data_IF_748087404271
#
_entry.id   IF_748087404271
#
_cell.length_a   1.000
_cell.length_b   1.000
_cell.length_c   1.000
_cell.angle_alpha   90.00
_cell.angle_beta   90.00
_cell.angle_gamma   90.00
#
_symmetry.space_group_name_H-M   'P 1'
#
loop_
_entity.id
_entity.type
_entity.pdbx_description
1 polymer ?
#
# COMPACT_ATOMS: atom_id res chain seq x y z
N UNK A 1 -17.51 15.57 -9.03
CA UNK A 1 -16.78 14.37 -8.30
C UNK A 1 -16.61 15.45 -7.02
N UNK A 2 -16.63 14.68 -5.82
CA UNK A 2 -16.11 15.05 -4.29
C UNK A 2 -14.68 14.67 -3.91
N UNK A 3 -13.71 15.99 -4.68
CA UNK A 3 -12.39 15.31 -4.06
C UNK A 3 -12.32 15.60 -2.20
N UNK A 4 -11.62 14.45 -2.20
CA UNK A 4 -11.39 14.13 -0.28
C UNK A 4 -9.82 15.21 0.18
N UNK A 5 -10.14 15.36 1.57
CA UNK A 5 -8.77 16.07 2.24
C UNK A 5 -7.58 14.90 1.84
N UNK A 6 -7.76 13.81 1.41
CA UNK A 6 -6.41 13.09 1.60
C UNK A 6 -5.94 13.46 0.13
N UNK A 7 -6.89 13.22 -0.71
CA UNK A 7 -6.61 14.02 -2.54
C UNK A 7 -5.81 15.43 -2.34
N UNK A 8 -6.94 16.23 -1.74
CA UNK A 8 -6.25 17.55 -1.71
C UNK A 8 -5.07 17.70 -1.17
N UNK A 9 -4.68 17.04 -0.20
CA UNK A 9 -3.49 16.83 0.69
C UNK A 9 -2.11 16.67 0.34
N UNK A 10 -2.54 15.67 -0.88
CA UNK A 10 -1.53 14.94 -1.94
C UNK A 10 -1.82 14.98 -2.83
N UNK A 11 -2.16 15.93 -3.45
CA UNK A 11 -2.21 15.95 -5.01
C UNK A 11 -1.41 15.64 -5.77
N UNK A 12 -0.03 15.88 -5.23
CA UNK A 12 1.00 15.85 -6.26
C UNK A 12 1.17 14.34 -6.26
N UNK A 13 1.32 13.44 -5.44
CA UNK A 13 1.07 11.94 -5.14
C UNK A 13 0.66 11.55 -5.97
N UNK A 14 -0.75 11.94 -5.94
CA UNK A 14 -1.99 10.83 -6.69
C UNK A 14 -1.68 11.47 -8.09
N UNK A 15 -1.54 12.75 -8.20
CA UNK A 15 -1.02 12.64 -9.85
C UNK A 15 0.19 11.84 -10.18
N UNK A 16 1.08 11.56 -10.06
CA UNK A 16 2.16 10.86 -9.86
C UNK A 16 1.48 9.05 -10.41
N UNK A 17 0.80 8.82 -9.10
CA UNK A 17 0.40 7.07 -9.27
C UNK A 17 -1.02 7.21 -10.10
N UNK A 18 -1.78 8.37 -10.37
CA UNK A 18 -2.33 8.32 -11.51
C UNK A 18 -2.11 7.71 -13.07
N UNK A 19 -0.80 8.79 -12.90
CA UNK A 19 0.14 8.87 -14.31
C UNK A 19 0.99 7.42 -14.24
N UNK A 20 1.32 6.71 -13.23
CA UNK A 20 1.72 5.53 -13.43
C UNK A 20 0.92 4.37 -13.45
N UNK A 21 -0.04 4.60 -13.03
CA UNK A 21 -1.48 3.71 -13.43
C UNK A 21 -1.69 3.42 -14.82
N UNK A 22 -1.56 4.63 -15.51
CA UNK A 22 -2.10 4.65 -16.51
C UNK A 22 -0.92 3.74 -17.83
N UNK A 23 0.34 3.89 -17.25
CA UNK A 23 1.49 3.63 -17.88
C UNK A 23 2.13 2.11 -16.89
N UNK A 24 1.33 1.27 -16.09
CA UNK A 24 1.47 0.39 -15.51
C UNK A 24 1.99 -0.78 -16.36
N UNK A 25 2.26 -1.17 -17.27
CA UNK A 25 2.99 -1.94 -18.07
C UNK A 25 4.42 -2.10 -18.22
N UNK A 26 4.75 -0.69 -17.70
CA UNK A 26 6.23 -0.26 -17.60
C UNK A 26 6.73 -0.31 -16.08
N UNK A 27 5.57 -0.61 -15.08
CA UNK A 27 6.19 -1.02 -13.77
C UNK A 27 6.15 -2.58 -13.60
N UNK A 28 7.60 -2.68 -13.06
CA UNK A 28 7.69 -3.66 -12.94
C UNK A 28 8.75 -3.68 -11.71
N UNK A 29 9.18 -5.19 -11.45
CA UNK A 29 10.26 -5.37 -10.07
C UNK A 29 11.66 -4.39 -10.48
N UNK A 30 11.88 -4.08 -11.09
CA UNK A 30 12.96 -3.15 -11.45
C UNK A 30 13.28 -2.06 -11.53
N UNK A 31 11.65 -1.48 -11.29
CA UNK A 31 11.18 -0.01 -11.30
C UNK A 31 11.42 0.70 -10.19
N UNK A 32 12.72 1.92 -10.17
CA UNK A 32 13.15 2.83 -9.55
C UNK A 32 12.54 4.14 -9.62
N UNK A 33 13.37 4.62 -8.54
CA UNK A 33 12.71 6.55 -8.64
C UNK A 33 11.34 6.82 -8.42
N UNK A 34 11.02 7.85 -9.25
CA UNK A 34 9.73 8.14 -8.59
C UNK A 34 8.26 7.35 -8.50
N UNK A 35 8.22 6.53 -9.33
CA UNK A 35 7.33 6.03 -9.02
C UNK A 35 7.30 4.68 -8.47
N UNK A 36 8.48 3.91 -7.85
CA UNK A 36 8.07 3.21 -6.46
C UNK A 36 8.76 3.97 -5.15
N UNK A 37 8.89 5.37 -5.13
CA UNK A 37 8.79 5.91 -4.44
C UNK A 37 7.36 6.81 -3.86
N UNK A 38 6.94 7.02 -4.56
CA UNK A 38 5.56 7.15 -4.70
C UNK A 38 4.69 6.15 -4.24
N UNK A 39 4.61 5.13 -5.09
CA UNK A 39 3.83 3.83 -4.08
C UNK A 39 3.85 3.14 -2.53
N UNK A 40 5.46 3.49 -2.46
CA UNK A 40 5.99 3.44 -0.92
C UNK A 40 5.63 4.73 0.25
N UNK A 41 5.55 5.86 -0.23
CA UNK A 41 4.65 6.70 0.44
C UNK A 41 3.07 6.72 0.63
N UNK A 42 2.75 6.41 -0.46
CA UNK A 42 1.28 6.15 -0.26
C UNK A 42 0.89 5.05 0.47
N UNK A 43 1.69 3.98 0.48
CA UNK A 43 1.77 2.47 1.26
C UNK A 43 1.62 2.99 3.03
N UNK A 44 2.38 3.74 3.46
CA UNK A 44 2.90 4.71 4.50
C UNK A 44 1.88 5.37 5.12
N UNK A 45 1.34 6.43 3.86
CA UNK A 45 -0.10 6.73 4.47
C UNK A 45 -1.41 5.87 4.84
N UNK A 46 -1.28 5.13 4.30
CA UNK A 46 -2.42 3.90 4.50
C UNK A 46 -2.00 2.97 6.13
N UNK A 47 -0.84 2.41 6.23
CA UNK A 47 -0.09 1.73 7.06
C UNK A 47 -0.32 2.96 8.94
N UNK A 48 0.24 4.41 7.96
CA UNK A 48 -0.26 5.15 9.54
C UNK A 48 -1.39 5.92 10.20
N UNK A 49 -2.16 4.93 8.83
CA UNK A 49 -4.15 5.76 9.15
C UNK A 49 -3.84 7.24 8.82
N UNK A 50 -3.11 7.63 7.81
CA UNK A 50 -3.16 9.06 7.62
C UNK A 50 -4.03 9.51 6.36
N UNK A 51 -4.07 8.42 5.77
CA UNK A 51 -4.66 8.28 4.29
C UNK A 51 -5.64 7.15 4.26
N UNK A 52 -6.95 7.24 3.72
CA UNK A 52 -7.73 5.63 3.86
C UNK A 52 -8.04 5.73 2.60
N UNK A 53 -8.49 4.20 1.65
CA UNK A 53 -8.62 3.90 0.57
C UNK A 53 -10.11 4.53 0.02
N UNK A 54 -10.92 4.69 1.52
CA UNK A 54 -12.35 4.93 1.25
C UNK A 54 -12.73 5.77 2.52
N UNK A 55 -13.63 6.65 2.06
CA UNK A 55 -13.80 7.44 3.45
C UNK A 55 -15.52 8.21 2.91
N UNK A 56 -16.35 7.98 3.69
CA UNK A 56 -17.68 8.30 4.40
C UNK A 56 -17.36 10.20 4.47
N UNK A 57 -17.91 10.35 3.67
CA UNK A 57 -17.80 12.22 2.95
C UNK A 57 -19.35 12.23 3.27
N UNK A 58 -20.31 12.86 4.13
CA UNK A 58 -21.59 13.72 4.34
C UNK A 58 -22.62 12.36 3.73
N UNK A 59 -22.21 11.32 4.28
CA UNK A 59 -23.28 9.69 4.41
C UNK A 59 -23.10 9.03 3.31
N UNK A 60 -22.19 9.53 1.90
CA UNK A 60 -21.73 8.66 0.91
C UNK A 60 -20.43 8.41 0.87
N UNK A 61 -19.98 7.17 0.53
CA UNK A 61 -18.59 6.47 0.42
C UNK A 61 -17.94 6.67 -1.13
N UNK A 62 -16.20 7.44 -0.73
CA UNK A 62 -15.92 8.23 -2.04
C UNK A 62 -14.30 7.29 -1.73
N UNK A 63 -13.81 6.92 -2.59
CA UNK A 63 -12.70 6.16 -3.00
C UNK A 63 -11.19 6.93 -3.21
N UNK A 64 -10.69 6.81 -2.72
CA UNK A 64 -9.21 7.62 -3.14
C UNK A 64 -8.72 6.97 -3.75
N UNK A 65 -9.38 6.75 -5.25
CA UNK A 65 -8.73 5.91 -6.86
C UNK A 65 -6.99 5.44 -6.58
N UNK A 66 -6.47 6.65 -5.90
CA UNK A 66 -5.26 6.65 -6.83
C UNK A 66 -4.17 6.05 -5.13
N UNK A 67 -5.09 6.26 -4.45
CA UNK A 67 -4.56 5.51 -3.32
C UNK A 67 -4.71 3.52 -3.37
N UNK A 68 -5.82 3.63 -4.01
CA UNK A 68 -6.46 1.92 -4.89
C UNK A 68 -5.08 1.35 -5.71
N UNK A 69 -4.63 2.41 -6.58
CA UNK A 69 -4.11 2.10 -8.03
C UNK A 69 -2.39 2.09 -7.38
N UNK A 70 -2.30 2.56 -6.33
CA UNK A 70 -1.22 2.17 -5.52
C UNK A 70 -0.57 1.34 -4.91
N UNK A 71 -1.96 0.57 -4.14
CA UNK A 71 -1.72 -0.72 -3.63
C UNK A 71 -1.46 -1.79 -5.03
N UNK A 72 -2.32 -1.55 -6.01
CA UNK A 72 -2.22 -2.29 -6.94
C UNK A 72 -1.01 -2.31 -7.65
N UNK A 73 -0.12 -0.88 -8.07
CA UNK A 73 1.02 -1.29 -8.19
C UNK A 73 1.77 -1.38 -7.71
N UNK A 74 1.89 -1.55 -5.99
CA UNK A 74 2.78 -2.18 -5.32
C UNK A 74 2.71 -3.94 -5.34
N UNK A 75 2.08 -4.48 -5.75
CA UNK A 75 1.99 -6.04 -6.50
C UNK A 75 2.93 -6.43 -7.73
N UNK A 76 3.07 -5.00 -8.54
CA UNK A 76 4.19 -5.10 -9.63
C UNK A 76 5.48 -5.32 -9.49
N UNK A 77 5.85 -4.25 -8.33
CA UNK A 77 6.92 -4.21 -7.76
C UNK A 77 7.90 -5.02 -6.97
N UNK A 78 7.32 -6.00 -6.33
CA UNK A 78 8.03 -6.55 -6.12
C UNK A 78 7.10 -8.21 -6.26
N UNK A 79 8.05 -9.52 -6.26
CA UNK A 79 7.77 -10.70 -7.18
C UNK A 79 6.87 -11.88 -5.78
N UNK A 80 6.30 -12.39 -6.24
CA UNK A 80 5.91 -13.34 -5.58
C UNK A 80 7.01 -14.29 -5.22
N UNK A 81 6.80 -14.83 -3.87
CA UNK A 81 8.51 -15.45 -3.50
C UNK A 81 7.80 -16.38 -2.03
N UNK A 82 8.69 -17.27 -1.74
CA UNK A 82 8.72 -18.00 -0.31
C UNK A 82 8.54 -16.99 0.95
N UNK A 83 7.12 -17.13 1.39
CA UNK A 83 7.92 -16.64 3.02
C UNK A 83 7.90 -17.57 4.09
N UNK A 84 8.93 -17.96 4.42
CA UNK A 84 8.84 -19.01 5.65
C UNK A 84 8.24 -18.13 7.00
N UNK A 85 7.72 -19.46 7.94
CA UNK A 85 7.06 -19.12 8.91
C UNK A 85 5.77 -19.45 9.03
N UNK A 86 5.14 -19.83 8.34
CA UNK A 86 3.73 -20.36 8.51
C UNK A 86 4.03 -21.95 9.31
N UNK A 87 2.53 -22.50 9.55
CA UNK A 87 1.88 -22.95 10.83
C UNK A 87 2.67 -24.32 10.02
N UNK A 88 3.27 -25.56 10.62
CA UNK A 88 3.78 -26.82 10.14
C UNK A 88 4.99 -27.08 9.30
N UNK A 89 5.63 -25.68 9.71
CA UNK A 89 6.64 -25.90 9.12
C UNK A 89 6.61 -25.65 7.29
N UNK A 90 5.37 -25.27 7.04
CA UNK A 90 5.32 -24.81 5.80
C UNK A 90 6.29 -23.49 5.41
N UNK A 91 5.49 -22.75 4.28
CA UNK A 91 5.89 -21.32 3.82
C UNK A 91 4.53 -20.91 3.06
N UNK A 92 4.47 -19.54 3.02
CA UNK A 92 3.37 -18.70 1.98
C UNK A 92 3.92 -18.40 0.52
N UNK A 93 3.37 -18.71 -0.48
CA UNK A 93 3.54 -18.56 -1.71
C UNK A 93 2.68 -17.04 -1.52
N UNK A 94 3.60 -15.41 -1.48
CA UNK A 94 3.31 -14.53 -1.43
C UNK A 94 4.08 -13.64 -2.44
N UNK A 95 3.88 -12.07 -2.17
CA UNK A 95 4.63 -10.88 -1.89
C UNK A 95 4.53 -9.88 -1.27
N UNK A 96 3.68 -10.07 0.05
CA UNK A 96 3.27 -8.73 0.57
C UNK A 96 3.60 -8.85 2.06
N UNK A 97 4.96 -8.29 2.45
CA UNK A 97 5.39 -8.63 3.71
C UNK A 97 4.51 -8.71 5.21
N UNK A 98 4.57 -9.30 6.10
CA UNK A 98 3.75 -9.20 7.31
C UNK A 98 4.57 -8.00 7.78
N UNK A 99 3.67 -6.98 8.52
CA UNK A 99 3.64 -5.76 9.32
C UNK A 99 4.01 -6.27 10.74
N UNK A 100 3.64 -7.80 11.46
CA UNK A 100 4.14 -8.38 12.55
C UNK A 100 5.61 -9.34 12.31
N UNK A 101 6.71 -9.02 10.94
CA UNK A 101 7.68 -9.48 10.99
C UNK A 101 8.77 -8.85 11.97
N UNK A 102 9.24 -9.76 12.77
CA UNK A 102 10.52 -9.21 14.03
C UNK A 102 9.82 -9.20 15.27
N UNK A 103 8.21 -9.13 15.30
CA UNK A 103 8.16 -9.01 16.63
C UNK A 103 7.84 -10.37 17.17
N UNK A 104 8.86 -9.65 18.71
CA UNK A 104 8.45 -11.00 19.77
C UNK A 104 7.19 -11.07 20.39
N UNK A 105 6.80 -11.36 22.20
CA UNK A 105 6.60 -11.96 22.77
C UNK A 105 5.76 -10.52 23.34
N UNK A 106 6.72 -9.81 24.16
CA UNK A 106 6.64 -8.54 24.53
C UNK A 106 6.14 -7.37 23.51
N UNK A 107 6.09 -7.34 22.41
CA UNK A 107 5.68 -6.56 21.24
C UNK A 107 4.16 -6.99 20.99
N UNK A 108 3.76 -7.90 21.02
CA UNK A 108 2.44 -8.88 20.53
C UNK A 108 2.06 -8.22 21.75
N UNK A 109 2.14 -8.25 23.06
CA UNK A 109 1.44 -7.71 24.62
C UNK A 109 1.49 -6.49 24.15
N UNK A 110 2.17 -5.90 23.77
CA UNK A 110 2.48 -4.16 24.36
C UNK A 110 0.68 -3.92 23.13
N UNK A 111 0.57 -4.45 21.73
CA UNK A 111 -0.04 -4.25 20.90
C UNK A 111 -1.86 -4.46 20.81
N UNK A 112 -1.64 -4.91 22.27
CA UNK A 112 -3.05 -5.92 22.44
C UNK A 112 -3.76 -7.09 22.00
N UNK A 113 -2.64 -7.70 21.46
CA UNK A 113 -2.89 -9.15 20.90
C UNK A 113 -3.06 -9.95 21.64
#
# INVERSE_FOLDING_TARGET
MTETAATAAYADLAATLDAAWEDRASVTQETKGKVRDAVEAALDLLDGGKARVAEKIDGEWVVNQWLKKAVLLSFRLTPTALIPGAPGGASWWDKVPSKFEGMDAAAYEAAGF
#
